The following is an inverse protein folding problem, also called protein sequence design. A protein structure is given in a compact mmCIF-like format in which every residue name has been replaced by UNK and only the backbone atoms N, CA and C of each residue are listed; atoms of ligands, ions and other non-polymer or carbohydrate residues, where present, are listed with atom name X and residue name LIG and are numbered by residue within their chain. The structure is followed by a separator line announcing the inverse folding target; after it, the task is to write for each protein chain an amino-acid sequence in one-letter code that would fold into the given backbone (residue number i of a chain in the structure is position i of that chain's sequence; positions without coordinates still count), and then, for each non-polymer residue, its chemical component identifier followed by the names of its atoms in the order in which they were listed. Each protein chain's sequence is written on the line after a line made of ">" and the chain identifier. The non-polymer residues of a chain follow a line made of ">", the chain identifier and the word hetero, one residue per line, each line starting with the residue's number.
data_IF_898957255966
#
_entry.id   IF_898957255966
#
_cell.length_a   1.000
_cell.length_b   1.000
_cell.length_c   1.000
_cell.angle_alpha   90.00
_cell.angle_beta   90.00
_cell.angle_gamma   90.00
#
_symmetry.space_group_name_H-M   'P 1'
#
loop_
_entity.id
_entity.type
_entity.pdbx_description
1 polymer ?
#
# COMPACT_ATOMS: atom_id res chain seq x y z
N UNK A 1 -11.33 -15.36 1.76
CA UNK A 1 -11.48 -13.62 0.97
C UNK A 1 -10.40 -13.05 1.18
N UNK A 2 -10.03 -12.11 0.09
CA UNK A 2 -9.20 -10.98 0.77
C UNK A 2 -9.12 -9.29 1.31
N UNK A 3 -9.79 -9.50 1.87
CA UNK A 3 -9.88 -8.06 2.64
C UNK A 3 -8.60 -6.76 2.07
N UNK A 4 -7.70 -7.60 1.79
CA UNK A 4 -6.49 -6.17 1.31
C UNK A 4 -6.29 -5.99 0.19
N UNK A 5 -7.66 -6.43 -1.04
CA UNK A 5 -7.98 -5.83 -1.70
C UNK A 5 -8.76 -4.38 -1.95
N UNK A 6 -9.57 -5.06 -1.36
CA UNK A 6 -10.45 -3.81 -0.85
C UNK A 6 -10.16 -2.27 0.00
N UNK A 7 -9.44 -2.75 1.15
CA UNK A 7 -8.73 -1.75 1.49
C UNK A 7 -7.56 -1.17 1.05
N UNK A 8 -6.95 -1.77 0.13
CA UNK A 8 -5.91 -0.74 -0.88
C UNK A 8 -6.68 -0.51 -2.10
N UNK A 9 -7.79 -0.78 -2.78
CA UNK A 9 -8.72 0.35 -3.88
C UNK A 9 -9.33 1.85 -2.96
N UNK A 10 -9.93 1.54 -1.91
CA UNK A 10 -10.38 2.20 -0.56
C UNK A 10 -9.44 2.96 0.01
N UNK A 11 -8.14 3.38 -0.32
CA UNK A 11 -7.26 4.15 0.24
C UNK A 11 -6.89 5.60 0.34
N UNK A 12 -6.50 6.02 1.10
CA UNK A 12 -6.08 7.40 1.22
C UNK A 12 -4.88 7.63 -0.18
N UNK A 13 -4.06 6.39 -0.44
CA UNK A 13 -3.27 6.38 -1.47
C UNK A 13 -3.49 6.34 -2.85
N UNK A 14 -4.78 5.75 -2.97
CA UNK A 14 -5.46 5.51 -4.38
C UNK A 14 -6.54 7.08 -4.43
N UNK A 15 -7.09 7.69 -3.58
CA UNK A 15 -7.68 9.35 -3.43
C UNK A 15 -6.45 9.84 -4.20
N UNK A 16 -5.17 10.08 -3.11
CA UNK A 16 -4.38 10.92 -3.77
C UNK A 16 -3.44 10.73 -4.48
N UNK A 17 -3.49 9.96 -5.46
CA UNK A 17 -3.51 9.31 -7.04
C UNK A 17 -4.35 9.66 -7.92
N UNK A 18 -5.48 9.15 -7.32
CA UNK A 18 -6.73 9.88 -8.77
C UNK A 18 -6.34 11.28 -8.38
N UNK A 19 -6.33 12.10 -7.50
CA UNK A 19 -6.92 13.79 -7.30
C UNK A 19 -5.89 14.28 -7.87
N UNK A 20 -4.01 13.75 -8.04
CA UNK A 20 -3.24 14.02 -8.78
C UNK A 20 -3.47 13.98 -10.45
N UNK A 21 -4.12 13.35 -10.94
CA UNK A 21 -4.57 12.59 -11.99
C UNK A 21 -5.99 13.60 -12.25
N UNK A 22 -6.78 13.83 -11.46
CA UNK A 22 -7.56 15.22 -11.99
C UNK A 22 -7.10 16.88 -12.29
N UNK A 23 -6.46 17.20 -10.96
CA UNK A 23 -5.73 18.38 -11.24
C UNK A 23 -4.45 18.11 -12.23
N UNK A 24 -3.78 16.62 -13.45
CA UNK A 24 -3.06 17.08 -13.97
C UNK A 24 -4.05 16.52 -15.34
N UNK A 25 -5.22 16.79 -15.27
CA UNK A 25 -6.40 16.66 -16.43
C UNK A 25 -6.21 15.62 -17.04
N UNK A 26 -5.78 14.43 -16.49
CA UNK A 26 -5.62 12.84 -16.98
C UNK A 26 -7.10 12.49 -16.62
N UNK A 27 -7.55 12.89 -15.86
CA UNK A 27 -8.85 12.19 -14.89
C UNK A 27 -10.20 13.50 -15.62
N UNK A 28 -11.55 13.04 -15.71
CA UNK A 28 -12.12 14.49 -15.37
C UNK A 28 -12.35 14.93 -14.65
N UNK A 29 -13.12 16.10 -14.15
CA UNK A 29 -13.21 16.85 -12.71
C UNK A 29 -14.78 16.21 -12.34
N UNK A 30 -15.71 15.19 -13.26
CA UNK A 30 -15.78 14.57 -12.15
C UNK A 30 -15.72 13.33 -11.73
N UNK A 31 -14.38 12.60 -11.34
CA UNK A 31 -14.11 12.02 -11.05
C UNK A 31 -13.91 12.51 -9.57
N UNK A 32 -13.40 13.86 -9.48
CA UNK A 32 -13.53 13.99 -7.61
C UNK A 32 -14.83 13.88 -6.98
N UNK A 33 -16.00 13.62 -7.34
CA UNK A 33 -16.21 12.69 -6.20
C UNK A 33 -16.34 11.22 -6.24
N UNK A 34 -15.81 10.46 -7.01
CA UNK A 34 -15.45 9.31 -6.61
C UNK A 34 -13.72 9.12 -5.76
N UNK A 35 -13.09 10.13 -6.09
CA UNK A 35 -11.74 10.48 -4.88
C UNK A 35 -12.16 11.11 -4.02
N UNK A 36 -13.46 11.34 -3.12
CA UNK A 36 -13.97 11.90 -2.02
C UNK A 36 -14.59 10.78 -1.18
N UNK A 37 -15.33 9.93 -1.88
CA UNK A 37 -15.47 8.66 -1.83
C UNK A 37 -14.39 7.87 -1.19
N UNK A 38 -13.93 7.78 -2.13
CA UNK A 38 -12.48 7.36 -1.44
C UNK A 38 -11.83 7.29 -0.27
N UNK A 39 -11.49 8.84 0.08
CA UNK A 39 -10.95 9.07 0.79
C UNK A 39 -12.30 9.04 2.05
N UNK A 40 -13.04 8.77 1.69
CA UNK A 40 -14.30 8.92 3.09
C UNK A 40 -14.37 7.78 3.40
N UNK A 41 -14.54 6.34 2.71
CA UNK A 41 -14.33 5.19 3.14
C UNK A 41 -13.13 4.53 3.64
N UNK A 42 -12.28 5.36 3.45
CA UNK A 42 -10.39 5.12 3.94
C UNK A 42 -10.12 5.77 5.63
N UNK A 43 -11.13 6.49 5.21
CA UNK A 43 -11.16 7.33 6.86
C UNK A 43 -11.91 7.31 7.87
N UNK A 44 -13.12 5.92 7.30
CA UNK A 44 -14.64 5.84 8.11
C UNK A 44 -13.97 3.88 8.27
N UNK A 45 -12.91 3.54 7.77
CA UNK A 45 -12.24 2.30 8.17
C UNK A 45 -11.40 2.21 9.22
N UNK A 46 -10.28 3.85 8.87
CA UNK A 46 -9.48 3.96 9.90
C UNK A 46 -9.80 4.76 11.31
N UNK A 47 -10.85 4.97 11.12
CA UNK A 47 -11.95 5.00 12.43
C UNK A 47 -12.29 3.99 13.09
N UNK A 48 -12.85 2.75 12.39
CA UNK A 48 -13.66 1.37 12.27
C UNK A 48 -12.25 0.34 12.83
N UNK A 49 -11.05 0.96 12.58
CA UNK A 49 -9.88 -0.29 12.80
C UNK A 49 -8.91 0.53 13.26
N UNK A 50 -9.27 0.95 14.01
CA UNK A 50 -8.22 2.23 15.16
C UNK A 50 -7.03 0.98 15.88
N UNK A 51 -5.74 1.86 16.60
CA UNK A 51 -5.08 0.67 17.45
C UNK A 51 -4.22 1.62 18.15
N UNK A 52 -3.37 0.75 19.25
CA UNK A 52 -2.90 1.56 20.33
C UNK A 52 -1.47 2.65 19.96
N UNK A 53 -0.89 1.76 18.84
CA UNK A 53 0.27 2.28 18.90
C UNK A 53 0.72 3.59 16.84
N UNK A 54 0.91 4.97 17.43
CA UNK A 54 1.61 5.91 16.86
C UNK A 54 1.06 5.79 15.26
N UNK A 55 -0.12 5.90 15.02
CA UNK A 55 -1.13 6.24 13.95
C UNK A 55 -0.28 8.10 13.18
N UNK A 56 -0.04 7.69 11.82
CA UNK A 56 0.33 8.51 11.07
C UNK A 56 -0.59 9.53 10.30
N UNK A 57 -1.96 8.82 10.82
CA UNK A 57 -3.37 9.61 10.33
C UNK A 57 -4.49 9.89 11.81
N UNK A 58 -4.83 11.47 12.08
CA UNK A 58 -5.15 11.05 13.47
C UNK A 58 -6.54 10.53 13.49
N UNK A 59 -7.48 10.29 12.40
CA UNK A 59 -8.95 9.19 12.60
C UNK A 59 -8.05 7.86 12.60
N UNK A 60 -6.79 7.53 12.28
CA UNK A 60 -7.15 6.19 12.78
C UNK A 60 -6.06 5.46 14.85
N UNK A 61 -6.34 7.08 15.23
CA UNK A 61 -5.82 7.08 16.65
C UNK A 61 -7.08 6.34 17.35
N UNK A 62 -7.06 5.72 18.59
CA UNK A 62 -7.87 4.79 19.27
C UNK A 62 -8.96 6.14 19.58
N UNK A 63 -10.39 5.43 19.47
CA UNK A 63 -11.31 5.97 19.72
C UNK A 63 -11.81 6.75 20.46
N UNK A 64 -11.89 7.96 20.62
CA UNK A 64 -12.35 8.95 21.78
C UNK A 64 -13.24 9.88 21.86
N UNK A 65 -14.22 9.62 20.36
CA UNK A 65 -15.21 10.21 20.15
C UNK A 65 -14.91 12.05 19.91
N UNK A 66 -13.66 11.82 19.38
CA UNK A 66 -12.97 13.52 18.80
C UNK A 66 -14.01 14.13 17.95
N UNK A 67 -14.61 15.09 17.91
CA UNK A 67 -14.79 16.56 16.92
C UNK A 67 -14.61 16.08 15.42
N UNK A 68 -13.47 15.39 15.05
CA UNK A 68 -13.16 15.23 13.81
C UNK A 68 -13.86 13.88 13.48
N UNK A 69 -13.16 12.77 14.55
CA UNK A 69 -14.03 11.18 14.74
C UNK A 69 -15.35 11.36 14.92
N UNK A 70 -16.14 12.10 15.15
CA UNK A 70 -17.51 12.36 15.58
C UNK A 70 -18.01 12.65 13.83
N UNK A 71 -17.93 14.05 13.73
CA UNK A 71 -18.32 14.84 12.59
C UNK A 71 -18.09 13.60 11.42
N UNK A 72 -17.07 13.03 11.37
CA UNK A 72 -16.43 12.24 10.15
C UNK A 72 -17.86 11.03 9.69
N UNK A 73 -18.19 10.50 11.16
CA UNK A 73 -19.04 9.26 11.30
C UNK A 73 -20.49 9.93 10.92
N UNK A 74 -20.48 10.91 11.60
CA UNK A 74 -22.19 11.84 10.90
C UNK A 74 -22.34 11.80 9.76
N UNK A 75 -20.90 12.47 9.19
CA UNK A 75 -21.29 12.57 7.72
C UNK A 75 -21.64 11.25 6.88
N UNK A 76 -20.38 10.37 7.51
CA UNK A 76 -21.08 8.87 6.63
C UNK A 76 -22.09 8.17 7.17
N UNK A 77 -23.01 8.78 8.06
CA UNK A 77 -24.41 8.27 8.30
C UNK A 77 -25.03 9.00 7.47
N UNK A 78 -24.98 10.45 6.50
CA UNK A 78 -25.71 11.21 5.85
C UNK A 78 -25.26 9.86 4.30
N UNK A 79 -24.33 10.26 4.32
CA UNK A 79 -24.11 9.32 2.77
C UNK A 79 -24.91 8.29 2.54
N UNK A 80 -24.60 7.28 3.77
CA UNK A 80 -25.10 6.25 3.39
C UNK A 80 -26.98 6.42 3.71
N UNK A 81 -27.64 7.14 4.12
CA UNK A 81 -28.75 7.45 3.76
C UNK A 81 -29.40 7.79 2.93
N UNK A 82 -28.47 8.43 2.07
CA UNK A 82 -28.83 8.94 0.62
C UNK A 82 -28.38 8.66 -0.30
N UNK A 83 -27.61 7.40 -0.37
CA UNK A 83 -26.77 6.47 -1.20
C UNK A 83 -27.66 5.53 -2.06
N UNK A 84 -27.50 5.27 -3.23
CA UNK A 84 -28.51 4.58 -4.05
C UNK A 84 -27.43 3.82 -4.79
N UNK A 85 -27.88 2.23 -5.27
CA UNK A 85 -27.22 1.47 -5.62
C UNK A 85 -27.63 1.03 -7.09
N UNK A 86 -27.56 1.47 -8.18
CA UNK A 86 -27.72 1.00 -9.44
C UNK A 86 -26.96 -0.46 -10.28
N UNK A 87 -28.37 -1.09 -10.56
CA UNK A 87 -27.58 -2.22 -11.77
C UNK A 87 -28.28 -1.80 -12.82
N UNK A 88 -26.95 -1.79 -13.41
CA UNK A 88 -27.31 -1.67 -14.85
C UNK A 88 -27.15 -2.59 -16.12
N UNK A 89 -28.46 -2.82 -16.40
CA UNK A 89 -29.29 -4.12 -17.44
C UNK A 89 -29.09 -3.88 -19.18
N UNK A 90 -28.48 -4.74 -20.06
CA UNK A 90 -29.23 -4.69 -21.07
C UNK A 90 -30.31 -5.22 -21.43
N UNK A 91 -31.58 -4.90 -21.87
CA UNK A 91 -32.94 -5.73 -22.25
C UNK A 91 -33.29 -5.46 -23.16
N UNK A 92 -33.32 -5.89 -24.28
CA UNK A 92 -34.07 -5.96 -25.50
C UNK A 92 -32.97 -5.09 -26.34
N UNK A 93 -31.53 -4.94 -26.04
CA UNK A 93 -30.40 -3.95 -26.67
C UNK A 93 -30.53 -2.58 -25.89
N UNK A 94 -31.35 -2.17 -24.84
CA UNK A 94 -31.74 -1.12 -24.42
C UNK A 94 -30.57 -1.36 -23.19
N UNK A 95 -29.99 -0.19 -22.54
CA UNK A 95 -29.72 0.17 -21.00
C UNK A 95 -30.62 0.69 -20.52
N UNK A 96 -30.87 -0.04 -19.09
CA UNK A 96 -31.45 0.25 -17.91
C UNK A 96 -31.19 0.19 -17.04
N UNK A 97 -31.31 1.26 -15.93
CA UNK A 97 -31.25 1.64 -15.00
C UNK A 97 -32.19 1.01 -13.83
N UNK A 98 -31.68 0.20 -12.41
CA UNK A 98 -32.49 0.12 -11.79
C UNK A 98 -32.16 -0.07 -10.66
N UNK A 99 -33.10 0.74 -9.46
CA UNK A 99 -32.41 1.11 -8.69
C UNK A 99 -32.62 -0.48 -7.76
N UNK A 100 -31.60 -0.82 -6.85
CA UNK A 100 -31.32 -1.88 -6.47
C UNK A 100 -30.72 -2.04 -4.64
N UNK A 101 -30.83 -0.62 -4.05
CA UNK A 101 -30.40 0.31 -2.84
C UNK A 101 -31.15 -0.86 -1.80
N UNK A 102 -32.71 -1.12 -1.94
CA UNK A 102 -33.30 -1.58 -1.05
C UNK A 102 -32.81 -3.42 -0.35
N UNK A 103 -32.01 -3.86 -1.47
CA UNK A 103 -31.67 -5.29 -1.26
C UNK A 103 -30.16 -5.14 -1.18
N UNK A 104 -29.77 -3.68 -0.91
CA UNK A 104 -28.27 -4.22 -0.50
C UNK A 104 -27.80 -3.73 1.22
N UNK A 105 -27.95 -4.92 2.05
CA UNK A 105 -28.24 -4.96 3.00
C UNK A 105 -27.05 -4.08 4.07
N UNK A 106 -25.61 -3.97 3.37
CA UNK A 106 -24.51 -3.53 3.63
C UNK A 106 -24.64 -2.15 4.20
N UNK A 107 -25.35 -1.17 3.81
CA UNK A 107 -25.82 0.05 3.49
C UNK A 107 -26.69 0.41 5.15
N UNK A 108 -27.51 -0.46 5.24
CA UNK A 108 -27.95 -0.54 7.08
C UNK A 108 -27.37 -1.52 7.88
N UNK A 109 -26.00 -2.03 7.04
CA UNK A 109 -24.97 -2.76 8.05
C UNK A 109 -23.71 -1.43 8.53
N UNK A 110 -23.82 -0.23 7.27
CA UNK A 110 -22.89 0.63 8.12
C UNK A 110 -22.93 1.61 9.07
N UNK A 111 -24.65 1.53 9.03
CA UNK A 111 -25.76 2.50 9.50
C UNK A 111 -25.76 2.21 10.91
N UNK A 112 -25.89 1.03 11.44
CA UNK A 112 -25.80 0.50 12.66
C UNK A 112 -24.49 -0.21 13.33
N UNK A 113 -23.50 -0.43 12.29
CA UNK A 113 -22.03 -0.26 12.87
C UNK A 113 -21.65 1.08 13.32
N UNK A 114 -21.95 2.31 13.13
CA UNK A 114 -21.89 3.52 13.32
C UNK A 114 -22.60 4.44 14.59
N UNK A 115 -23.65 3.62 14.71
CA UNK A 115 -25.00 4.24 15.70
C UNK A 115 -24.73 3.34 16.97
N UNK A 116 -24.16 2.02 16.81
CA UNK A 116 -23.87 1.26 17.75
C UNK A 116 -22.17 1.34 18.67
N UNK A 117 -21.08 1.97 17.71
CA UNK A 117 -20.23 2.68 18.18
C UNK A 117 -20.01 4.15 18.95
N UNK A 118 -21.20 4.73 18.57
CA UNK A 118 -21.41 6.07 19.01
C UNK A 118 -22.42 5.83 20.65
N UNK A 119 -23.29 4.63 20.71
CA UNK A 119 -23.97 4.20 21.78
C UNK A 119 -23.12 3.62 22.80
N UNK A 120 -22.07 3.02 22.11
CA UNK A 120 -21.00 1.93 22.80
C UNK A 120 -20.02 2.42 23.61
N UNK A 121 -19.66 3.90 22.89
CA UNK A 121 -18.81 4.81 23.20
C UNK A 121 -19.60 5.95 24.91
N UNK A 122 -21.00 5.96 24.45
CA UNK A 122 -21.57 7.18 25.05
C UNK A 122 -21.90 6.25 26.45
N UNK A 123 -22.06 5.11 26.52
CA UNK A 123 -21.90 4.03 27.91
C UNK A 123 -20.62 3.85 28.67
N UNK A 124 -19.21 3.71 27.70
CA UNK A 124 -18.67 3.21 28.42
C UNK A 124 -17.34 4.42 28.51
N UNK A 125 -17.24 6.03 28.12
CA UNK A 125 -17.14 6.78 28.18
C UNK A 125 -16.09 6.97 29.68
N UNK A 126 -15.09 7.06 30.09
CA UNK A 126 -14.13 7.60 31.19
C UNK A 126 -13.30 8.31 31.49
N UNK A 127 -12.66 9.23 32.06
CA UNK A 127 -12.07 9.52 31.87
C UNK A 127 -10.07 9.17 32.07
N UNK A 128 -9.49 9.65 30.68
CA UNK A 128 -8.12 8.58 30.30
C UNK A 128 -8.52 7.25 29.36
N UNK A 129 -9.71 6.92 29.04
CA UNK A 129 -10.62 5.79 28.28
C UNK A 129 -10.07 6.02 26.89
N UNK A 130 -9.29 4.85 26.23
CA UNK A 130 -9.69 4.70 24.64
C UNK A 130 -10.25 3.70 24.29
N UNK A 131 -11.10 3.92 22.92
CA UNK A 131 -11.26 1.98 22.42
C UNK A 131 -10.80 1.80 21.34
N UNK A 132 -9.95 0.89 21.22
CA UNK A 132 -9.72 -0.20 20.07
C UNK A 132 -10.37 -0.69 19.20
N UNK A 133 -11.21 0.37 18.40
CA UNK A 133 -11.97 -0.21 17.51
C UNK A 133 -11.74 -1.40 16.84
N UNK A 134 -9.95 -1.46 16.25
CA UNK A 134 -9.91 -3.27 15.81
C UNK A 134 -10.58 -4.27 16.82
N UNK A 135 -10.63 -4.02 18.20
CA UNK A 135 -11.57 -4.89 19.08
C UNK A 135 -13.07 -5.50 18.75
N UNK A 136 -13.37 -4.94 17.84
CA UNK A 136 -14.93 -4.86 17.92
C UNK A 136 -15.00 -5.43 16.35
N UNK A 137 -14.71 -5.90 16.24
CA UNK A 137 -14.33 -6.86 14.39
C UNK A 137 -14.28 -8.70 14.84
N UNK A 138 -14.48 -9.42 13.47
CA UNK A 138 -14.43 -10.59 13.78
C UNK A 138 -13.29 -10.98 13.52
N UNK A 139 -11.98 -10.49 13.79
CA UNK A 139 -10.84 -10.92 12.81
C UNK A 139 -9.95 -11.65 13.54
N UNK A 140 -9.97 -11.33 15.02
CA UNK A 140 -9.71 -12.19 16.14
C UNK A 140 -10.29 -13.60 16.04
N UNK A 141 -10.99 -14.11 15.70
CA UNK A 141 -11.97 -14.96 15.60
C UNK A 141 -11.66 -15.96 14.19
N UNK A 142 -11.50 -15.00 12.87
CA UNK A 142 -10.85 -15.44 11.82
C UNK A 142 -9.59 -16.14 11.78
N UNK A 143 -8.66 -15.27 12.46
CA UNK A 143 -7.57 -15.67 12.44
C UNK A 143 -7.30 -17.15 13.82
N UNK A 144 -8.19 -17.10 14.60
CA UNK A 144 -8.43 -18.41 14.95
C UNK A 144 -8.61 -19.93 14.48
N UNK A 145 -9.57 -19.16 13.39
CA UNK A 145 -10.03 -20.23 12.59
C UNK A 145 -8.73 -20.89 11.61
N UNK A 146 -8.31 -19.88 11.11
CA UNK A 146 -6.83 -19.82 10.55
C UNK A 146 -6.00 -20.60 10.96
N UNK A 147 -5.30 -20.43 12.96
CA UNK A 147 -4.63 -21.39 13.45
C UNK A 147 -5.20 -22.61 12.78
N UNK A 148 -6.50 -23.25 13.11
CA UNK A 148 -7.03 -24.55 13.83
C UNK A 148 -6.66 -25.21 12.19
N UNK A 149 -6.83 -24.29 10.99
CA UNK A 149 -6.91 -25.37 9.92
C UNK A 149 -5.70 -25.36 9.60
N UNK A 150 -4.73 -24.64 9.67
CA UNK A 150 -2.84 -24.73 9.44
C UNK A 150 -2.55 -25.91 10.40
N UNK A 151 -3.07 -26.36 11.32
CA UNK A 151 -2.11 -27.03 12.31
C UNK A 151 -2.84 -28.43 11.75
N UNK A 152 -3.60 -29.37 10.85
CA UNK A 152 -3.84 -29.94 10.07
C UNK A 152 -3.42 -30.03 8.72
N UNK A 153 -1.92 -30.98 8.54
CA UNK A 153 -1.87 -31.04 6.98
C UNK A 153 -2.99 -31.62 6.08
N UNK A 154 -3.31 -31.02 5.00
CA UNK A 154 -4.68 -31.03 3.74
C UNK A 154 -6.05 -30.84 4.32
N UNK A 155 -6.37 -30.02 6.02
CA UNK A 155 -7.69 -29.74 6.35
C UNK A 155 -8.85 -29.45 5.76
N UNK A 156 -9.12 -29.18 4.29
CA UNK A 156 -9.97 -28.58 3.84
C UNK A 156 -11.34 -29.88 3.52
N UNK A 157 -11.14 -30.98 4.04
CA UNK A 157 -11.42 -31.60 4.51
C UNK A 157 -11.96 -32.53 5.52
N UNK A 158 -12.05 -31.98 6.52
CA UNK A 158 -12.60 -32.31 8.00
C UNK A 158 -14.07 -32.51 7.68
N UNK A 159 -14.09 -33.69 7.94
CA UNK A 159 -15.23 -34.03 8.81
C UNK A 159 -15.33 -34.30 10.16
N UNK A 160 -16.36 -33.72 11.27
CA UNK A 160 -16.38 -33.69 12.80
C UNK A 160 -15.38 -32.12 13.73
N UNK A 161 -16.51 -31.34 13.67
CA UNK A 161 -16.34 -30.51 14.75
C UNK A 161 -15.64 -30.76 16.26
N UNK A 162 -15.68 -31.93 16.39
CA UNK A 162 -15.87 -32.96 17.66
C UNK A 162 -14.51 -32.74 17.70
N UNK A 163 -13.38 -32.71 17.05
CA UNK A 163 -12.12 -32.80 17.31
C UNK A 163 -11.43 -30.98 17.00
N UNK A 164 -11.98 -30.49 17.13
CA UNK A 164 -11.74 -28.84 17.54
C UNK A 164 -12.01 -28.63 18.57
N UNK A 165 -13.07 -29.34 19.05
CA UNK A 165 -13.45 -28.79 20.61
C UNK A 165 -13.00 -29.56 21.67
N UNK A 166 -12.24 -30.76 21.26
CA UNK A 166 -11.27 -31.24 22.25
C UNK A 166 -9.83 -30.33 22.50
N UNK A 167 -9.23 -30.16 21.53
CA UNK A 167 -8.17 -29.27 21.76
C UNK A 167 -8.37 -27.81 22.33
N UNK A 168 -9.24 -27.18 22.77
CA UNK A 168 -9.82 -25.93 23.47
C UNK A 168 -9.53 -26.38 24.74
N UNK A 169 -9.66 -27.41 25.26
CA UNK A 169 -9.47 -27.74 26.99
C UNK A 169 -7.93 -27.95 27.23
N UNK A 170 -6.97 -28.04 26.53
CA UNK A 170 -5.74 -28.26 26.91
C UNK A 170 -5.28 -27.03 26.37
N UNK A 171 -5.24 -26.03 25.58
CA UNK A 171 -4.45 -24.71 25.11
C UNK A 171 -4.60 -23.61 26.85
N UNK A 172 -3.94 -24.50 28.19
CA UNK A 172 -3.22 -23.49 28.94
C UNK A 172 -2.44 -22.42 27.76
N UNK A 173 -2.47 -21.17 27.30
CA UNK A 173 -1.63 -20.21 26.98
C UNK A 173 -0.51 -21.07 25.80
N UNK A 174 -0.67 -20.49 24.74
CA UNK A 174 0.60 -20.52 23.76
C UNK A 174 0.98 -19.68 23.56
N UNK A 175 2.56 -19.63 24.76
CA UNK A 175 3.87 -19.22 24.28
C UNK A 175 4.03 -18.95 23.05
N UNK A 176 4.50 -17.79 22.31
CA UNK A 176 5.03 -17.29 21.06
C UNK A 176 5.77 -17.85 20.76
N UNK A 177 6.61 -18.96 20.84
CA UNK A 177 7.42 -19.48 20.55
C UNK A 177 7.62 -19.07 18.83
N UNK A 178 8.80 -18.54 18.25
CA UNK A 178 9.19 -18.42 17.05
C UNK A 178 9.74 -19.99 16.80
N UNK A 179 9.02 -20.82 16.06
CA UNK A 179 9.44 -21.63 15.37
C UNK A 179 9.98 -21.12 14.20
N UNK A 180 11.44 -21.11 13.96
CA UNK A 180 12.60 -21.28 13.09
C UNK A 180 11.96 -21.65 11.93
N UNK A 181 11.64 -21.37 11.04
CA UNK A 181 11.47 -22.47 9.79
C UNK A 181 12.58 -22.30 9.05
N UNK A 182 13.43 -23.69 9.07
CA UNK A 182 14.95 -23.95 8.17
C UNK A 182 13.75 -24.32 6.63
N UNK A 183 14.71 -23.32 5.93
CA UNK A 183 14.69 -23.35 4.40
C UNK A 183 15.44 -24.39 4.27
N UNK A 184 14.85 -25.42 3.11
CA UNK A 184 15.49 -26.46 2.63
C UNK A 184 17.14 -26.02 1.71
N UNK A 185 18.02 -26.60 2.14
CA UNK A 185 19.45 -26.74 1.24
C UNK A 185 19.34 -26.80 0.00
N UNK A 186 20.26 -25.47 -0.34
CA UNK A 186 20.19 -25.34 -1.87
C UNK A 186 20.66 -26.63 -2.81
N UNK A 187 19.70 -27.13 -4.03
CA UNK A 187 20.14 -27.52 -4.99
C UNK A 187 20.36 -26.52 -5.98
N UNK A 188 21.58 -26.78 -6.87
CA UNK A 188 22.01 -26.22 -7.72
C UNK A 188 21.12 -26.48 -9.05
N UNK A 189 20.61 -25.16 -9.22
CA UNK A 189 19.72 -25.13 -10.43
C UNK A 189 20.52 -24.47 -11.45
N UNK A 190 20.92 -24.71 -12.91
CA UNK A 190 21.34 -24.32 -13.67
C UNK A 190 20.30 -23.71 -14.33
N UNK A 191 19.94 -23.12 -14.00
CA UNK A 191 18.35 -21.81 -14.84
C UNK A 191 19.07 -22.09 -16.26
N UNK A 192 18.07 -22.53 -17.42
CA UNK A 192 18.17 -21.98 -18.65
C UNK A 192 17.56 -21.11 -19.21
N UNK A 193 18.40 -20.12 -19.75
CA UNK A 193 18.43 -18.96 -20.41
C UNK A 193 16.87 -18.53 -19.90
N UNK A 194 16.48 -17.39 -19.18
CA UNK A 194 15.20 -16.93 -19.34
C UNK A 194 15.38 -16.13 -20.70
N UNK A 195 14.38 -16.05 -21.26
CA UNK A 195 14.24 -15.28 -22.24
C UNK A 195 13.21 -13.99 -21.88
N UNK A 196 14.05 -12.92 -21.74
CA UNK A 196 13.34 -11.76 -20.88
C UNK A 196 12.94 -11.23 -22.57
N UNK A 197 11.82 -11.04 -22.54
CA UNK A 197 10.90 -10.67 -23.74
C UNK A 197 11.23 -9.07 -24.06
N UNK A 198 10.77 -8.27 -24.79
CA UNK A 198 10.86 -7.20 -25.17
C UNK A 198 9.71 -6.58 -24.19
N UNK A 199 9.81 -6.68 -23.15
CA UNK A 199 9.08 -6.00 -22.36
C UNK A 199 9.51 -4.72 -22.19
N UNK A 200 8.81 -3.68 -22.88
CA UNK A 200 9.42 -2.18 -22.25
C UNK A 200 9.51 -1.62 -20.79
N UNK A 201 10.69 -2.01 -20.73
CA UNK A 201 10.57 -1.49 -18.98
C UNK A 201 10.63 -0.01 -18.81
N UNK A 202 10.63 0.84 -20.18
CA UNK A 202 10.11 2.02 -19.83
C UNK A 202 8.69 2.29 -19.27
N UNK A 203 7.92 1.05 -19.59
CA UNK A 203 6.58 1.04 -18.19
C UNK A 203 6.35 1.01 -17.37
N UNK A 204 8.00 0.91 -16.51
CA UNK A 204 7.89 0.88 -15.04
C UNK A 204 8.10 2.64 -15.09
N UNK A 205 6.81 3.19 -15.52
CA UNK A 205 6.80 4.61 -15.62
C UNK A 205 7.05 4.95 -13.74
N UNK A 206 8.06 5.56 -13.77
CA UNK A 206 8.43 7.15 -13.19
C UNK A 206 7.92 8.22 -14.32
N UNK A 207 7.27 7.96 -15.00
CA UNK A 207 6.65 8.96 -15.80
C UNK A 207 5.67 10.18 -15.28
N UNK A 208 4.93 9.86 -14.34
CA UNK A 208 5.19 11.39 -13.64
C UNK A 208 5.76 11.79 -12.65
N UNK A 209 6.82 12.90 -12.89
CA UNK A 209 7.33 13.47 -12.26
C UNK A 209 6.94 13.60 -10.59
N UNK A 210 5.68 13.38 -10.54
CA UNK A 210 5.29 12.77 -9.19
C UNK A 210 5.79 11.32 -8.72
N UNK A 211 5.96 9.97 -9.12
CA UNK A 211 6.46 9.29 -8.91
C UNK A 211 7.46 9.21 -8.55
N UNK A 212 8.29 9.66 -9.16
CA UNK A 212 9.88 10.46 -8.86
C UNK A 212 9.81 10.45 -7.83
N UNK A 213 9.65 12.13 -7.68
CA UNK A 213 9.30 13.05 -6.70
C UNK A 213 9.17 12.14 -4.83
N UNK A 214 8.20 11.11 -5.20
CA UNK A 214 7.95 10.26 -4.24
C UNK A 214 8.81 9.20 -3.35
N UNK A 215 9.06 8.88 -4.87
CA UNK A 215 10.39 7.55 -4.35
C UNK A 215 11.54 8.13 -3.88
N UNK A 216 12.18 9.09 -4.64
CA UNK A 216 13.17 10.15 -4.17
C UNK A 216 13.24 10.89 -2.33
N UNK A 217 11.75 10.77 -2.32
CA UNK A 217 11.82 11.39 -0.54
C UNK A 217 11.63 9.99 -0.01
N UNK A 218 11.41 8.80 -0.42
CA UNK A 218 11.93 7.47 0.15
C UNK A 218 13.37 7.44 0.29
N UNK A 219 14.49 7.56 -0.78
CA UNK A 219 15.72 7.15 -0.80
C UNK A 219 16.00 8.09 0.21
N UNK A 220 15.94 9.10 0.25
CA UNK A 220 16.23 10.33 1.24
C UNK A 220 16.32 9.94 2.67
N UNK A 221 15.28 9.54 3.05
CA UNK A 221 15.01 8.77 4.58
C UNK A 221 15.72 7.70 4.72
N UNK A 222 16.21 6.74 3.86
CA UNK A 222 16.83 5.44 4.23
C UNK A 222 17.88 6.09 4.15
N UNK A 223 18.48 6.86 3.12
CA UNK A 223 19.88 7.43 4.16
C UNK A 223 19.70 8.28 5.21
N UNK A 224 18.99 8.54 5.60
CA UNK A 224 18.47 9.46 7.42
C UNK A 224 18.67 8.78 7.84
N UNK A 225 18.05 7.43 7.70
CA UNK A 225 18.30 6.46 8.55
C UNK A 225 19.59 5.64 8.54
N UNK A 226 20.67 6.27 8.09
CA UNK A 226 22.11 6.02 8.31
C UNK A 226 22.96 6.56 8.56
N UNK A 227 22.43 7.95 8.36
CA UNK A 227 23.37 9.12 8.18
C UNK A 227 22.44 10.55 9.12
N UNK A 228 21.92 10.98 9.73
CA UNK A 228 21.38 12.17 10.20
C UNK A 228 22.15 13.15 10.55
N UNK A 229 21.92 14.32 10.31
CA UNK A 229 22.62 15.60 10.23
C UNK A 229 21.50 16.73 10.14
N UNK A 230 21.81 18.11 10.35
CA UNK A 230 21.38 19.13 10.25
C UNK A 230 20.89 19.65 8.52
N UNK A 231 22.30 19.28 7.85
CA UNK A 231 22.74 19.83 6.62
C UNK A 231 21.65 18.69 5.72
N UNK A 232 21.56 17.08 6.41
CA UNK A 232 20.95 16.32 5.22
C UNK A 232 19.36 16.67 5.65
N UNK A 233 19.32 17.26 6.62
CA UNK A 233 17.68 17.36 7.25
C UNK A 233 17.14 18.45 6.48
N UNK A 234 17.65 19.71 6.51
CA UNK A 234 17.61 20.50 5.73
C UNK A 234 17.40 20.51 4.05
N UNK A 235 18.33 19.49 3.50
CA UNK A 235 18.40 19.02 1.87
C UNK A 235 17.56 18.33 2.29
N UNK A 236 17.11 17.03 2.31
CA UNK A 236 15.14 16.33 3.26
C UNK A 236 14.28 17.37 2.62
N UNK A 237 13.87 18.07 3.11
CA UNK A 237 12.62 19.42 2.84
C UNK A 237 13.03 20.42 2.53
N UNK A 238 14.15 20.74 1.91
CA UNK A 238 14.33 22.00 0.82
C UNK A 238 13.28 22.49 -0.16
N UNK A 239 12.58 21.44 -0.62
CA UNK A 239 11.36 21.84 -1.52
C UNK A 239 10.08 22.41 -0.84
N UNK A 240 9.35 23.35 -1.22
CA UNK A 240 8.49 23.77 -0.90
C UNK A 240 7.45 24.53 -1.92
N UNK A 241 7.75 24.59 -3.33
CA UNK A 241 6.98 25.08 -4.01
C UNK A 241 6.19 24.05 -4.34
N UNK A 242 4.96 23.80 -4.60
CA UNK A 242 3.92 22.95 -5.10
C UNK A 242 3.57 23.19 -6.84
N UNK A 243 4.34 22.31 -7.65
CA UNK A 243 3.84 22.20 -8.75
C UNK A 243 3.32 21.28 -9.03
N UNK A 244 3.04 20.93 -10.57
CA UNK A 244 2.02 19.35 -10.99
C UNK A 244 3.19 18.42 -11.03
N UNK A 245 4.04 18.27 -11.13
CA UNK A 245 5.61 17.22 -10.42
C UNK A 245 5.34 17.29 -8.70
N UNK A 246 4.57 17.39 -8.41
CA UNK A 246 4.78 17.53 -6.44
C UNK A 246 3.02 17.11 -5.77
N UNK A 247 2.22 17.12 -6.93
CA UNK A 247 0.42 17.12 -6.34
C UNK A 247 0.75 15.74 -5.76
N UNK A 248 1.25 14.68 -6.36
CA UNK A 248 1.01 13.13 -5.25
C UNK A 248 1.81 13.13 -4.00
N UNK A 249 3.06 13.63 -3.85
CA UNK A 249 3.54 14.20 -2.50
C UNK A 249 2.65 14.72 -1.67
N UNK A 250 2.13 16.20 -2.50
CA UNK A 250 1.27 16.92 -1.01
C UNK A 250 0.18 16.48 -0.74
N UNK A 251 -0.76 15.49 -1.89
CA UNK A 251 -1.82 15.03 -1.40
C UNK A 251 -1.52 13.82 -0.64
N UNK A 252 -0.59 13.34 -0.81
CA UNK A 252 -0.42 12.31 -0.20
C UNK A 252 0.04 12.39 1.72
N UNK A 253 0.95 13.71 1.67
CA UNK A 253 1.00 14.43 2.88
C UNK A 253 -0.28 14.66 3.76
N UNK A 254 -0.07 13.29 4.92
CA UNK A 254 -1.11 13.58 6.10
C UNK A 254 -1.11 15.33 6.74
N UNK A 255 -2.14 15.72 7.02
CA UNK A 255 -2.19 16.65 7.56
C UNK A 255 -1.97 16.17 8.67
N UNK A 256 -0.44 17.11 8.99
CA UNK A 256 -0.23 16.89 10.70
C UNK A 256 -0.32 18.63 11.35
N UNK A 257 -0.13 18.36 12.51
CA UNK A 257 0.17 19.74 13.20
C UNK A 257 0.85 20.86 12.59
N UNK A 258 2.00 20.29 11.64
CA UNK A 258 2.91 21.02 10.88
C UNK A 258 2.35 21.42 9.34
N UNK A 259 1.22 22.76 9.63
CA UNK A 259 1.11 23.59 7.85
C UNK A 259 1.68 23.04 7.15
N UNK A 260 2.80 22.41 6.39
CA UNK A 260 3.65 22.12 5.48
C UNK A 260 3.26 22.20 3.86
N UNK A 261 3.48 21.96 3.35
CA UNK A 261 3.43 21.37 1.94
C UNK A 261 2.96 20.52 1.70
N UNK A 262 4.46 19.82 2.43
CA UNK A 262 4.46 18.08 2.44
C UNK A 262 4.38 17.15 3.74
N UNK A 263 4.01 18.10 4.78
CA UNK A 263 3.67 17.52 6.37
C UNK A 263 5.26 16.88 6.54
N UNK A 264 5.03 15.70 7.13
CA UNK A 264 6.20 14.64 7.15
C UNK A 264 7.18 14.24 6.74
N UNK A 265 6.76 14.12 5.15
CA UNK A 265 7.28 13.77 4.09
C UNK A 265 8.71 14.45 3.85
N UNK A 266 9.73 13.28 3.54
CA UNK A 266 11.30 14.37 2.72
C UNK A 266 10.96 14.33 1.14
N UNK A 267 11.06 15.60 1.12
CA UNK A 267 10.95 16.01 -0.84
C UNK A 267 11.99 16.77 -0.75
N UNK A 268 13.29 16.15 -1.29
CA UNK A 268 14.77 16.80 -1.58
C UNK A 268 14.46 17.91 -2.40
N UNK A 269 15.43 18.53 -3.12
CA UNK A 269 15.46 19.49 -4.12
C UNK A 269 15.61 18.57 -5.89
N UNK A 270 15.50 19.38 -6.49
CA UNK A 270 15.07 19.03 -8.23
C UNK A 270 16.37 18.35 -8.60
N UNK A 271 17.72 19.17 -7.97
CA UNK A 271 18.92 18.60 -8.16
C UNK A 271 18.83 17.11 -7.76
N UNK A 272 18.25 16.31 -6.91
CA UNK A 272 18.20 14.97 -6.13
C UNK A 272 17.41 14.60 -7.16
N UNK A 273 16.51 15.02 -7.94
CA UNK A 273 15.08 14.26 -8.41
C UNK A 273 16.10 13.88 -9.89
N UNK A 274 16.61 15.23 -10.50
CA UNK A 274 17.53 14.50 -11.64
C UNK A 274 18.30 14.06 -11.57
N UNK A 275 18.85 13.44 -10.44
CA UNK A 275 19.84 12.41 -10.30
C UNK A 275 19.41 11.02 -9.81
N UNK A 276 18.69 10.98 -9.34
CA UNK A 276 17.64 9.63 -8.91
C UNK A 276 16.91 9.40 -10.28
N UNK A 277 16.45 10.42 -11.88
CA UNK A 277 16.21 9.84 -12.38
C UNK A 277 17.34 9.69 -13.74
N UNK A 278 18.64 10.19 -13.66
CA UNK A 278 20.03 9.54 -14.47
C UNK A 278 20.04 8.08 -14.04
N UNK A 279 20.05 8.23 -12.72
CA UNK A 279 20.31 6.72 -12.58
C UNK A 279 19.34 5.61 -12.85
N UNK A 280 18.18 6.06 -12.88
CA UNK A 280 17.12 5.21 -13.55
C UNK A 280 16.63 5.60 -15.09
N UNK A 281 17.31 6.22 -15.94
CA UNK A 281 18.31 5.85 -17.18
C UNK A 281 19.01 4.88 -17.49
N UNK A 282 20.02 4.56 -16.46
CA UNK A 282 21.28 3.82 -16.97
C UNK A 282 20.48 2.63 -16.38
N UNK A 283 19.69 2.21 -15.80
CA UNK A 283 19.34 1.39 -14.81
C UNK A 283 18.39 0.17 -16.55
N UNK A 284 17.49 1.34 -16.94
CA UNK A 284 16.40 0.57 -17.84
C UNK A 284 16.93 0.58 -18.79
N UNK A 285 18.34 0.94 -19.64
CA UNK A 285 18.91 0.93 -20.92
C UNK A 285 19.36 -0.02 -20.45
N UNK A 286 20.00 -0.87 -19.29
CA UNK A 286 21.04 -1.79 -19.79
C UNK A 286 20.45 -3.05 -18.54
N UNK A 287 19.27 -2.71 -17.81
CA UNK A 287 18.67 -4.03 -17.56
C UNK A 287 18.25 -5.17 -17.73
N UNK A 288 17.70 -5.11 -19.43
CA UNK A 288 17.44 -6.17 -20.12
C UNK A 288 18.49 -6.63 -20.53
N UNK A 289 19.63 -6.41 -20.55
CA UNK A 289 21.00 -7.42 -21.05
C UNK A 289 21.72 -8.06 -19.73
N UNK A 290 21.79 -6.63 -18.88
CA UNK A 290 22.53 -7.74 -17.78
C UNK A 290 21.49 -8.72 -16.83
N UNK A 291 20.06 -8.57 -17.25
CA UNK A 291 18.77 -9.22 -16.14
C UNK A 291 19.94 -10.84 -15.97
N UNK A 292 20.05 -11.32 -17.53
CA UNK A 292 20.43 -12.87 -17.24
C UNK A 292 21.87 -13.09 -17.15
N UNK A 293 22.75 -12.36 -16.62
CA UNK A 293 24.17 -12.54 -16.38
C UNK A 293 24.44 -12.62 -14.92
N UNK A 294 25.29 -13.57 -14.06
CA UNK A 294 25.72 -13.13 -13.05
C UNK A 294 26.10 -11.90 -12.37
N UNK A 295 25.98 -12.21 -10.97
CA UNK A 295 26.33 -10.33 -10.35
C UNK A 295 25.73 -9.42 -10.94
N UNK A 296 24.89 -9.25 -11.70
CA UNK A 296 23.68 -8.59 -12.08
C UNK A 296 23.53 -7.25 -11.09
N UNK A 297 23.40 -7.43 -10.10
CA UNK A 297 23.40 -6.06 -9.28
C UNK A 297 24.77 -4.96 -9.04
N UNK A 298 25.95 -5.82 -8.98
CA UNK A 298 26.87 -5.25 -8.80
C UNK A 298 27.59 -4.64 -10.28
N UNK A 299 27.33 -5.20 -11.50
CA UNK A 299 27.51 -4.50 -12.90
C UNK A 299 26.58 -3.63 -12.94
N UNK A 300 25.17 -3.58 -12.88
CA UNK A 300 24.52 -2.09 -13.06
C UNK A 300 24.91 -1.02 -12.06
N UNK A 301 25.73 -1.37 -10.66
CA UNK A 301 26.04 -0.74 -9.34
C UNK A 301 27.45 0.43 -9.67
N UNK A 302 28.12 -0.55 -11.23
CA UNK A 302 29.14 -0.08 -11.42
C UNK A 302 29.31 0.84 -12.80
N UNK A 303 27.97 0.48 -13.44
CA UNK A 303 27.46 1.47 -14.33
C UNK A 303 26.92 3.01 -13.74
N UNK A 304 26.42 2.79 -12.39
CA UNK A 304 26.09 3.95 -11.91
C UNK A 304 27.44 4.90 -10.70
N UNK A 305 28.29 4.17 -10.59
CA UNK A 305 29.30 4.41 -10.13
C UNK A 305 29.58 5.69 -10.97
N UNK A 306 30.35 5.84 -12.14
CA UNK A 306 30.69 6.97 -13.19
C UNK A 306 29.39 8.04 -12.86
N UNK A 307 28.23 8.02 -12.27
CA UNK A 307 27.63 9.42 -12.34
C UNK A 307 27.77 10.32 -11.12
N UNK A 308 28.56 11.41 -11.56
CA UNK A 308 28.89 12.37 -10.90
C UNK A 308 27.43 12.97 -9.64
N UNK A 309 27.88 13.08 -8.66
CA UNK A 309 26.60 14.09 -7.46
C UNK A 309 27.27 14.29 -6.55
N UNK A 310 26.81 15.21 -6.04
CA UNK A 310 27.92 16.15 -4.83
C UNK A 310 26.36 16.45 -3.59
N UNK A 311 26.49 16.24 -2.86
CA UNK A 311 25.67 15.70 -1.62
C UNK A 311 26.24 17.60 -0.73
N UNK A 312 25.65 18.08 0.12
CA UNK A 312 25.84 19.30 0.57
C UNK A 312 26.85 18.88 1.90
N UNK A 313 26.22 16.80 2.73
CA UNK A 313 26.83 16.86 3.62
C UNK A 313 28.14 16.07 3.13
N UNK A 314 29.17 16.15 3.19
CA UNK A 314 30.26 15.45 3.24
C UNK A 314 29.91 13.51 3.94
N UNK A 315 29.67 13.40 4.62
CA UNK A 315 28.97 12.59 5.43
C UNK A 315 28.28 11.35 4.70
N UNK A 316 27.62 12.16 3.87
CA UNK A 316 26.41 11.53 3.07
C UNK A 316 26.82 10.18 1.92
N UNK A 317 26.50 9.28 2.62
CA UNK A 317 26.37 7.82 2.03
C UNK A 317 25.97 7.86 0.39
N UNK A 318 26.76 7.88 -0.23
CA UNK A 318 26.62 8.06 -2.26
C UNK A 318 26.52 6.79 -2.60
N UNK A 319 27.35 5.67 -1.67
CA UNK A 319 27.25 4.02 -1.94
C UNK A 319 26.15 3.69 -1.46
N UNK A 320 25.43 3.82 -0.60
CA UNK A 320 24.71 3.38 0.30
C UNK A 320 23.19 3.78 -0.70
N UNK A 321 23.07 4.73 -1.21
CA UNK A 321 22.45 5.15 -2.17
C UNK A 321 21.97 4.34 -2.94
N UNK A 322 23.16 4.40 -3.81
CA UNK A 322 23.45 3.75 -5.19
C UNK A 322 22.74 2.69 -5.19
N UNK A 323 23.26 1.59 -3.72
CA UNK A 323 23.37 0.32 -3.78
C UNK A 323 21.76 -0.53 -3.47
N UNK A 324 21.38 0.86 -2.53
CA UNK A 324 19.64 0.94 -2.50
C UNK A 324 18.81 0.95 -3.71
N UNK A 325 18.91 1.82 -4.50
CA UNK A 325 18.93 1.99 -6.20
C UNK A 325 18.34 0.73 -6.73
N UNK A 326 19.62 0.19 -7.26
CA UNK A 326 19.74 -1.03 -7.44
C UNK A 326 18.87 -2.04 -7.29
N UNK A 327 18.96 -2.37 -5.46
CA UNK A 327 18.09 -3.01 -5.49
C UNK A 327 16.68 -2.88 -5.08
N UNK A 328 16.12 -2.12 -5.17
CA UNK A 328 14.69 -1.32 -5.17
C UNK A 328 14.41 -1.85 -6.63
N UNK A 329 15.02 -0.72 -7.67
CA UNK A 329 14.90 -1.17 -8.53
C UNK A 329 14.23 -2.85 -9.34
N UNK A 330 15.64 -3.54 -9.09
CA UNK A 330 15.92 -5.04 -9.46
C UNK A 330 14.46 -5.80 -8.79
N UNK A 331 13.92 -5.14 -7.72
CA UNK A 331 12.94 -5.86 -7.09
C UNK A 331 11.61 -5.22 -8.17
N UNK A 332 11.22 -4.41 -8.24
CA UNK A 332 10.32 -3.70 -9.06
C UNK A 332 10.34 -4.14 -9.97
N UNK A 333 11.33 -4.25 -10.76
CA UNK A 333 11.38 -4.88 -12.37
C UNK A 333 10.79 -6.26 -12.22
N UNK A 334 11.05 -7.57 -11.31
CA UNK A 334 11.01 -8.92 -11.29
C UNK A 334 9.73 -8.57 -10.65
N UNK A 335 9.41 -8.12 -10.17
CA UNK A 335 8.05 -7.77 -9.54
C UNK A 335 6.64 -7.95 -10.35
N UNK A 336 7.10 -6.80 -11.56
CA UNK A 336 5.97 -6.61 -12.59
C UNK A 336 6.44 -7.94 -14.21
N UNK A 337 7.31 -8.24 -14.18
CA UNK A 337 7.19 -9.26 -14.77
C UNK A 337 7.16 -10.79 -14.30
N UNK A 338 6.90 -10.98 -13.13
CA UNK A 338 5.58 -12.01 -12.62
C UNK A 338 4.31 -11.38 -12.81
N UNK A 339 4.18 -10.43 -12.84
CA UNK A 339 2.82 -9.53 -12.70
C UNK A 339 2.61 -10.10 -14.18
N UNK A 340 2.96 -9.72 -14.81
CA UNK A 340 2.55 -10.30 -16.29
C UNK A 340 2.60 -11.53 -16.60
N UNK A 341 3.35 -12.40 -16.34
CA UNK A 341 3.28 -13.92 -16.40
C UNK A 341 1.71 -14.34 -15.61
N UNK A 342 0.77 -13.82 -14.38
CA UNK A 342 -0.04 -13.97 -14.06
C UNK A 342 -0.90 -13.93 -14.96
N UNK A 343 -1.11 -12.50 -15.92
CA UNK A 343 -2.06 -11.99 -16.65
C UNK A 343 -2.10 -13.06 -17.67
N UNK A 344 -1.63 -13.59 -18.11
CA UNK A 344 -1.67 -14.75 -19.07
C UNK A 344 -2.89 -16.17 -18.94
N UNK A 345 -3.47 -16.53 -20.15
CA UNK A 345 -4.83 -17.12 -20.05
C UNK A 345 -4.10 -18.96 -19.33
N UNK A 346 -5.04 -19.10 -17.98
CA UNK A 346 -4.59 -19.88 -17.43
C UNK A 346 -4.35 -21.77 -17.66
N UNK A 347 -4.51 -21.54 -19.15
CA UNK A 347 -4.41 -22.73 -19.76
C UNK A 347 -2.40 -22.84 -20.66
N UNK A 348 -2.09 -21.68 -20.61
CA UNK A 348 -0.37 -21.47 -20.80
C UNK A 348 0.25 -21.13 -19.30
N UNK A 349 -0.34 -20.77 -18.10
CA UNK A 349 0.37 -20.18 -17.29
C UNK A 349 1.43 -21.61 -16.58
N UNK A 350 1.26 -22.43 -16.66
CA UNK A 350 2.29 -23.39 -16.81
C UNK A 350 3.46 -23.76 -17.33
N UNK A 351 3.08 -23.40 -18.41
CA UNK A 351 4.19 -24.14 -19.55
C UNK A 351 4.93 -22.69 -19.78
N UNK A 352 4.05 -21.41 -19.58
CA UNK A 352 5.26 -20.29 -19.17
C UNK A 352 6.17 -20.10 -18.69
N UNK A 353 5.37 -20.38 -17.28
CA UNK A 353 6.41 -20.68 -15.50
C UNK A 353 7.26 -21.84 -15.92
N UNK A 354 7.14 -23.26 -16.93
CA UNK A 354 8.24 -23.67 -16.47
C UNK A 354 9.41 -23.50 -18.17
N UNK A 355 8.77 -22.42 -18.55
CA UNK A 355 9.70 -22.35 -20.09
C UNK A 355 10.49 -21.12 -19.62
N UNK A 356 10.54 -20.60 -17.87
CA UNK A 356 11.64 -19.77 -17.62
C UNK A 356 12.01 -20.08 -16.29
N UNK A 357 11.82 -21.36 -15.95
CA UNK A 357 13.02 -22.52 -15.06
C UNK A 357 14.22 -23.10 -15.74
#
# INVERSE_FOLDING_TARGET
>A
MKVSYASQVFSATVAAGMRSCVEDGKLPRAAETTVNFIEYMDKLFDILNSRTKVASKELNLPFKNTTNQRDHLIMMIDIFNNMRVIDTKIIDGNTTHIDVSQRMKFINGWKITINSLLQLWDEIQTPGYTLCTYRLNQDCLENLFGNFRNQNDGANCLDDLDEIFTNIRDSTTPTLNNSNTSFPEKNSYSCNNLRVGTLDYRDLEFTSRNALSYVSGYFIKKCLDKHTCDTCLEFAKSQNNIDESFLFTHFKAYQNEVKTAYGQLNVPPDSFLNYINELDNIFTDNFSTLAIEDQVRWKIKNLLDNLPFTHPCPNFNLEFLKSLFVRLRIFHAIKKLNKSLLSAPRKYRKLDILSHL
#
